data_IF_421128317287
#
_entry.id   IF_421128317287
#
_cell.length_a   1.000
_cell.length_b   1.000
_cell.length_c   1.000
_cell.angle_alpha   90.00
_cell.angle_beta   90.00
_cell.angle_gamma   90.00
#
_symmetry.space_group_name_H-M   'P 1'
#
loop_
_entity.id
_entity.type
_entity.pdbx_description
1 polymer ?
#
# COMPACT_ATOMS: atom_id res chain seq x y z
N UNK A 1 -7.06 -12.91 2.59
CA UNK A 1 -6.46 -13.69 3.84
C UNK A 1 -5.28 -13.01 4.34
N UNK A 2 -4.09 -12.52 3.59
CA UNK A 2 -3.29 -11.92 4.85
C UNK A 2 -3.56 -10.55 5.51
N UNK A 3 -4.54 -10.09 4.58
CA UNK A 3 -5.43 -8.78 5.70
C UNK A 3 -6.28 -9.46 6.87
N UNK A 4 -6.95 -10.32 6.64
CA UNK A 4 -7.56 -10.85 7.67
C UNK A 4 -6.64 -11.75 8.89
N UNK A 5 -5.40 -12.35 8.08
CA UNK A 5 -4.55 -12.74 9.77
C UNK A 5 -4.10 -11.59 10.77
N UNK A 6 -3.60 -10.00 9.62
CA UNK A 6 -3.08 -9.47 10.10
C UNK A 6 -4.10 -8.93 11.21
N UNK A 7 -5.36 -8.71 10.94
CA UNK A 7 -6.90 -8.12 11.52
C UNK A 7 -7.08 -6.46 10.80
N UNK A 8 -6.43 -6.33 9.90
CA UNK A 8 -6.15 -5.41 8.92
C UNK A 8 -7.72 -4.74 7.93
N UNK A 9 -8.25 -3.80 8.33
CA UNK A 9 -9.28 -3.95 7.19
C UNK A 9 -9.30 -3.39 6.08
N UNK A 10 -10.02 -3.91 5.05
CA UNK A 10 -9.59 -3.90 3.44
C UNK A 10 -11.01 -2.71 3.22
N UNK A 11 -10.39 -2.06 1.93
CA UNK A 11 -11.61 -1.25 1.19
C UNK A 11 -12.55 -2.99 0.80
N UNK A 12 -14.01 -2.51 0.69
CA UNK A 12 -15.26 -3.02 0.38
C UNK A 12 -14.86 -3.28 -1.36
N UNK A 13 -14.60 -4.57 -1.54
CA UNK A 13 -14.00 -5.12 -2.87
C UNK A 13 -14.89 -6.45 -3.30
N UNK A 14 -15.33 -6.72 -4.78
CA UNK A 14 -15.60 -7.74 -5.29
C UNK A 14 -15.03 -8.21 -6.72
N UNK A 15 -14.73 -9.60 -6.50
CA UNK A 15 -14.78 -10.40 -8.08
C UNK A 15 -15.45 -10.43 -8.53
N UNK A 16 -15.33 -10.19 -9.94
CA UNK A 16 -16.58 -10.35 -11.12
C UNK A 16 -16.03 -10.93 -12.32
N UNK A 17 -16.41 -11.54 -13.46
CA UNK A 17 -16.58 -12.39 -14.40
C UNK A 17 -17.38 -11.74 -15.45
N UNK A 18 -18.46 -10.95 -15.38
CA UNK A 18 -19.19 -10.49 -16.34
C UNK A 18 -20.05 -8.95 -15.77
N UNK A 19 -20.17 -8.29 -17.49
CA UNK A 19 -20.55 -6.80 -17.20
C UNK A 19 -21.91 -7.18 -15.78
N UNK A 20 -22.73 -7.96 -15.90
CA UNK A 20 -24.15 -7.48 -14.83
C UNK A 20 -23.46 -7.76 -13.28
N UNK A 21 -22.60 -9.05 -12.96
CA UNK A 21 -21.95 -8.87 -11.88
C UNK A 21 -21.09 -7.76 -11.45
N UNK A 22 -20.54 -7.33 -12.77
CA UNK A 22 -19.75 -5.54 -12.08
C UNK A 22 -21.03 -4.72 -11.78
N UNK A 23 -22.12 -4.19 -12.36
CA UNK A 23 -23.10 -3.57 -12.18
C UNK A 23 -23.59 -3.81 -11.22
N UNK A 24 -23.92 -4.88 -10.57
CA UNK A 24 -24.25 -5.52 -9.75
C UNK A 24 -23.40 -5.00 -8.29
N UNK A 25 -21.86 -5.19 -8.41
CA UNK A 25 -21.03 -4.95 -7.08
C UNK A 25 -20.76 -3.26 -7.50
N UNK A 26 -20.53 -2.63 -8.32
CA UNK A 26 -20.79 -1.33 -8.56
C UNK A 26 -21.82 -0.39 -7.73
N UNK A 27 -23.33 -1.70 -7.71
CA UNK A 27 -24.30 -0.87 -6.39
C UNK A 27 -23.92 -1.38 -5.16
N UNK A 28 -23.71 -1.99 -5.12
CA UNK A 28 -23.32 -2.84 -3.58
C UNK A 28 -22.15 -1.72 -2.92
N UNK A 29 -21.07 -1.72 -3.20
CA UNK A 29 -20.21 -1.12 -2.92
C UNK A 29 -19.81 0.43 -3.35
N UNK A 30 -21.38 1.09 -4.19
CA UNK A 30 -21.27 2.15 -4.21
C UNK A 30 -20.09 3.41 -4.82
N UNK A 31 -20.18 4.35 -5.90
CA UNK A 31 -19.51 4.79 -6.37
C UNK A 31 -18.45 5.84 -6.26
N UNK A 32 -17.38 6.29 -6.56
CA UNK A 32 -16.76 5.57 -7.35
C UNK A 32 -15.96 4.35 -6.99
N UNK A 33 -15.90 3.11 -8.12
CA UNK A 33 -14.71 2.27 -8.24
C UNK A 33 -13.83 1.76 -8.44
N UNK A 34 -12.53 1.29 -8.09
CA UNK A 34 -11.43 0.69 -9.16
C UNK A 34 -11.66 -0.17 -9.83
N UNK A 35 -11.53 -0.25 -10.79
CA UNK A 35 -11.52 -1.50 -11.51
C UNK A 35 -10.46 -1.87 -12.12
N UNK A 36 -9.87 -3.20 -11.88
CA UNK A 36 -8.51 -3.89 -12.44
C UNK A 36 -8.46 -5.09 -12.62
N UNK A 37 -7.75 -5.76 -13.89
CA UNK A 37 -8.01 -7.30 -14.36
C UNK A 37 -7.16 -7.57 -13.47
N UNK A 38 -7.42 -9.21 -12.89
CA UNK A 38 -6.85 -9.90 -11.43
C UNK A 38 -5.19 -10.07 -12.12
N UNK A 39 -4.79 -10.02 -13.37
CA UNK A 39 -3.68 -10.34 -13.47
C UNK A 39 -2.78 -9.17 -14.40
N UNK A 40 -3.07 -7.86 -13.75
CA UNK A 40 -1.85 -7.48 -13.88
C UNK A 40 -0.97 -6.44 -13.01
N UNK A 41 0.43 -6.04 -14.12
CA UNK A 41 1.64 -6.07 -13.20
C UNK A 41 1.98 -4.39 -13.62
N UNK A 42 2.16 -3.72 -12.18
CA UNK A 42 2.31 -2.38 -12.42
C UNK A 42 1.01 -1.28 -12.77
N UNK A 43 -0.22 -1.90 -12.31
CA UNK A 43 -1.35 -0.71 -12.55
C UNK A 43 -1.50 -0.97 -13.83
N UNK A 44 -1.23 -0.90 -14.71
CA UNK A 44 -1.39 -1.10 -16.31
C UNK A 44 -3.45 -1.57 -16.20
N UNK A 45 -3.84 -0.74 -17.37
CA UNK A 45 -5.27 -1.06 -17.21
C UNK A 45 -6.34 -0.72 -16.10
N UNK A 46 -5.82 -0.08 -14.85
CA UNK A 46 -6.73 0.13 -13.87
C UNK A 46 -7.32 1.50 -14.47
N UNK A 47 -8.65 1.38 -14.08
CA UNK A 47 -9.65 2.58 -13.79
C UNK A 47 -10.50 2.98 -12.80
N UNK A 48 -10.72 4.19 -12.41
CA UNK A 48 -11.48 4.76 -11.79
C UNK A 48 -12.99 5.26 -12.71
N UNK A 49 -14.12 3.99 -12.10
CA UNK A 49 -15.45 4.40 -12.63
C UNK A 49 -16.03 5.17 -12.06
N UNK A 50 -16.68 6.29 -12.01
CA UNK A 50 -17.29 7.31 -11.20
C UNK A 50 -18.95 7.22 -11.56
N UNK A 51 -18.98 6.37 -12.67
CA UNK A 51 -20.75 6.48 -13.23
C UNK A 51 -21.09 5.01 -13.83
N UNK A 52 -22.12 4.04 -13.97
CA UNK A 52 -22.25 2.86 -14.40
C UNK A 52 -21.92 3.15 -15.92
N UNK A 53 -22.08 4.06 -16.58
CA UNK A 53 -21.74 4.06 -18.21
C UNK A 53 -19.86 3.96 -18.26
N UNK A 54 -19.31 4.45 -17.02
CA UNK A 54 -17.85 4.03 -16.90
C UNK A 54 -17.56 2.40 -16.89
N UNK A 55 -18.29 1.74 -16.13
CA UNK A 55 -18.54 0.46 -15.61
C UNK A 55 -18.60 -0.46 -17.25
N UNK A 56 -19.63 -0.06 -17.63
CA UNK A 56 -19.82 -0.99 -18.69
C UNK A 56 -19.07 -0.31 -19.89
N UNK A 57 -18.29 0.68 -20.09
CA UNK A 57 -17.30 0.79 -20.87
C UNK A 57 -16.23 0.15 -20.74
N UNK A 58 -15.72 -0.18 -19.62
CA UNK A 58 -14.32 -0.75 -19.14
C UNK A 58 -14.92 -2.06 -19.41
N UNK A 59 -15.56 -2.39 -19.09
CA UNK A 59 -15.84 -4.06 -19.12
C UNK A 59 -15.89 -4.74 -20.62
N UNK A 60 -16.62 -4.16 -21.46
CA UNK A 60 -16.38 -3.60 -23.16
C UNK A 60 -15.46 -4.19 -23.48
N UNK A 61 -14.40 -3.11 -23.22
CA UNK A 61 -12.68 -3.22 -23.16
C UNK A 61 -12.19 -4.36 -23.04
N UNK A 62 -12.66 -4.82 -21.74
CA UNK A 62 -12.10 -5.68 -21.24
C UNK A 62 -12.32 -7.39 -21.86
N UNK A 63 -13.70 -7.55 -22.31
CA UNK A 63 -13.98 -8.37 -22.72
C UNK A 63 -13.41 -8.33 -24.05
N UNK A 64 -12.96 -7.24 -24.97
CA UNK A 64 -12.46 -7.55 -26.88
C UNK A 64 -10.69 -7.91 -26.67
N UNK A 65 -10.21 -7.80 -24.99
CA UNK A 65 -8.92 -7.69 -25.24
C UNK A 65 -8.58 -8.98 -23.94
N UNK A 66 -8.92 -9.33 -23.22
CA UNK A 66 -8.63 -10.54 -22.36
C UNK A 66 -9.59 -11.48 -22.25
N UNK A 67 -8.97 -12.64 -21.97
CA UNK A 67 -9.78 -13.94 -22.36
C UNK A 67 -10.95 -14.32 -21.01
N UNK A 68 -11.99 -14.60 -21.15
CA UNK A 68 -13.05 -14.42 -20.04
C UNK A 68 -12.96 -15.34 -18.93
N UNK A 69 -11.80 -15.64 -19.22
CA UNK A 69 -11.20 -16.41 -17.87
C UNK A 69 -10.42 -16.30 -16.76
N UNK A 70 -10.43 -15.00 -16.74
CA UNK A 70 -10.23 -13.71 -15.86
C UNK A 70 -10.61 -12.98 -15.16
N UNK A 71 -11.01 -13.04 -13.92
CA UNK A 71 -11.61 -12.28 -12.81
C UNK A 71 -11.45 -10.77 -13.28
N UNK A 72 -12.00 -9.79 -12.73
CA UNK A 72 -12.09 -8.22 -13.06
C UNK A 72 -12.38 -8.11 -11.56
N UNK A 73 -11.47 -7.16 -10.43
CA UNK A 73 -11.45 -6.81 -9.34
C UNK A 73 -11.91 -5.49 -9.37
N UNK A 74 -13.54 -5.33 -8.92
CA UNK A 74 -14.17 -4.03 -8.29
C UNK A 74 -13.28 -3.59 -6.93
N UNK A 75 -12.57 -2.37 -6.22
CA UNK A 75 -12.90 -2.23 -5.11
C UNK A 75 -13.17 -0.89 -4.56
N UNK A 76 -13.99 0.01 -3.52
CA UNK A 76 -14.22 0.97 -3.34
C UNK A 76 -12.85 1.65 -3.64
N UNK A 77 -13.18 2.84 -4.41
CA UNK A 77 -11.71 3.90 -4.53
C UNK A 77 -12.15 4.95 -3.32
N UNK A 78 -11.04 4.57 -2.38
CA UNK A 78 -10.67 5.59 -1.41
C UNK A 78 -10.05 6.72 -2.14
N UNK A 79 -10.92 8.05 -2.12
CA UNK A 79 -10.48 9.30 -2.26
C UNK A 79 -9.62 9.75 -0.83
N UNK A 80 -8.35 9.91 -0.86
CA UNK A 80 -7.73 10.11 0.53
C UNK A 80 -6.02 10.64 0.30
N UNK A 81 -5.28 10.88 1.26
CA UNK A 81 -3.99 10.87 1.02
C UNK A 81 -3.42 9.30 0.72
N UNK A 82 -2.24 9.42 -0.06
CA UNK A 82 -1.21 8.58 -0.22
C UNK A 82 -0.26 8.92 0.87
N UNK A 83 0.26 7.36 1.54
CA UNK A 83 1.39 7.66 2.40
C UNK A 83 2.00 5.89 2.16
N UNK A 84 3.70 6.30 1.77
CA UNK A 84 4.49 4.95 2.00
C UNK A 84 5.25 4.89 3.09
N UNK A 85 5.44 3.60 3.35
CA UNK A 85 6.62 3.47 4.34
C UNK A 85 7.32 2.57 3.80
N UNK A 86 8.73 2.40 4.08
CA UNK A 86 9.81 1.51 4.18
C UNK A 86 10.27 1.43 5.08
N UNK A 87 9.97 0.07 5.47
CA UNK A 87 10.85 -0.25 6.96
C UNK A 87 11.66 -1.40 6.94
N UNK A 88 12.47 -1.67 7.58
CA UNK A 88 13.89 -2.80 7.98
C UNK A 88 13.57 -3.30 8.70
N UNK A 89 13.38 -4.82 8.63
CA UNK A 89 12.79 -6.10 9.62
C UNK A 89 14.35 -6.59 9.82
N UNK A 90 14.14 -7.14 11.11
CA UNK A 90 14.83 -8.38 11.76
C UNK A 90 14.76 -9.72 11.70
N UNK A 91 13.30 -10.10 11.01
CA UNK A 91 12.56 -11.38 11.46
C UNK A 91 12.01 -11.03 12.59
N UNK A 92 12.25 -10.06 13.82
CA UNK A 92 11.22 -9.78 15.15
C UNK A 92 10.54 -8.31 15.02
N UNK A 93 11.19 -7.66 15.20
CA UNK A 93 11.57 -6.63 15.02
C UNK A 93 11.40 -5.62 13.78
N UNK A 94 11.03 -4.57 13.83
CA UNK A 94 10.98 -3.64 12.21
C UNK A 94 10.96 -2.42 12.78
N UNK A 95 12.19 -1.32 12.10
CA UNK A 95 12.45 0.00 11.82
C UNK A 95 11.35 0.70 10.71
N UNK A 96 11.01 1.83 11.25
CA UNK A 96 10.19 2.92 9.74
C UNK A 96 11.10 4.12 10.14
N UNK A 97 11.87 4.48 9.53
CA UNK A 97 13.28 5.47 9.37
C UNK A 97 12.13 6.58 9.42
N UNK A 98 11.04 6.80 9.16
CA UNK A 98 9.95 7.87 8.47
C UNK A 98 8.79 7.49 7.45
N UNK A 99 7.17 7.95 7.49
CA UNK A 99 6.66 8.11 7.24
C UNK A 99 6.57 9.28 5.69
N UNK A 100 6.59 8.61 4.36
CA UNK A 100 6.42 9.70 3.29
C UNK A 100 4.81 9.67 2.64
N UNK A 101 4.46 11.69 2.66
CA UNK A 101 3.03 11.66 2.35
C UNK A 101 3.22 11.96 0.80
N UNK A 102 2.46 11.14 -0.08
CA UNK A 102 2.47 11.74 -1.75
C UNK A 102 1.50 13.06 -1.92
N UNK A 103 1.70 13.82 -2.60
CA UNK A 103 0.88 15.24 -3.01
C UNK A 103 0.21 15.14 -3.77
N UNK A 104 -0.17 13.93 -4.84
CA UNK A 104 -1.22 13.86 -5.54
C UNK A 104 -1.93 12.91 -4.67
N UNK A 105 -3.64 12.94 -5.24
CA UNK A 105 -4.20 12.29 -4.90
C UNK A 105 -4.18 11.01 -5.40
N UNK A 106 -4.76 10.11 -4.36
CA UNK A 106 -4.91 8.53 -4.59
C UNK A 106 -5.02 8.06 -5.97
N UNK A 107 -4.21 7.08 -6.19
CA UNK A 107 -4.31 6.34 -7.78
C UNK A 107 -3.53 6.73 -8.74
N UNK A 108 -2.75 8.05 -8.58
CA UNK A 108 -1.69 8.29 -9.02
C UNK A 108 -0.10 6.99 -9.21
N UNK A 109 0.69 6.64 -10.40
CA UNK A 109 1.41 5.68 -9.73
C UNK A 109 2.31 6.24 -8.97
N UNK A 110 3.00 5.98 -8.11
CA UNK A 110 4.18 6.17 -7.53
C UNK A 110 5.49 6.73 -8.24
N UNK A 111 5.58 6.49 -9.08
CA UNK A 111 7.01 7.30 -10.62
C UNK A 111 6.29 7.77 -10.51
N UNK A 112 5.29 8.15 -10.59
CA UNK A 112 4.69 9.97 -11.18
C UNK A 112 4.39 10.53 -10.07
N UNK A 113 4.42 10.14 -8.90
CA UNK A 113 3.94 11.26 -7.79
C UNK A 113 5.49 12.11 -7.26
N UNK A 114 5.07 13.45 -6.43
CA UNK A 114 5.58 14.02 -5.25
C UNK A 114 5.61 13.01 -4.09
N UNK A 115 6.76 12.29 -3.59
CA UNK A 115 6.61 12.08 -2.13
C UNK A 115 7.53 13.20 -1.20
N UNK A 116 6.51 13.64 -0.13
CA UNK A 116 7.27 14.55 0.78
C UNK A 116 7.83 13.80 2.48
N UNK A 117 8.34 14.23 2.96
CA UNK A 117 8.69 13.88 4.14
C UNK A 117 9.38 14.99 5.14
N UNK A 118 8.83 15.19 5.99
CA UNK A 118 7.97 14.19 6.60
C UNK A 118 6.45 14.17 6.12
N UNK A 119 6.08 13.15 6.34
CA UNK A 119 4.15 13.13 6.27
C UNK A 119 3.73 14.95 6.80
N UNK A 120 2.74 15.66 6.15
CA UNK A 120 2.07 16.56 6.19
C UNK A 120 0.81 17.10 7.18
N UNK A 121 -0.06 15.69 6.88
CA UNK A 121 -1.31 16.09 6.75
C UNK A 121 -1.81 14.85 7.66
N UNK A 122 -0.84 13.97 8.11
CA UNK A 122 -1.45 12.65 9.03
C UNK A 122 -1.47 13.20 10.55
N UNK A 123 -2.61 12.80 11.25
CA UNK A 123 -3.06 12.96 12.32
C UNK A 123 -2.22 11.50 13.21
N UNK A 124 -1.43 12.17 14.73
CA UNK A 124 -1.03 11.10 15.47
C UNK A 124 -1.45 9.60 15.26
N UNK A 125 -2.77 9.43 15.69
CA UNK A 125 -3.83 8.44 15.57
C UNK A 125 -3.61 7.91 14.32
N UNK A 126 -3.22 8.11 12.82
CA UNK A 126 -3.19 7.43 11.81
C UNK A 126 -1.89 7.23 11.80
N UNK A 127 -1.26 8.27 11.83
CA UNK A 127 0.40 7.47 12.29
C UNK A 127 0.80 6.14 13.12
N UNK A 128 0.30 6.36 13.90
CA UNK A 128 0.27 5.41 15.69
C UNK A 128 -0.43 3.73 14.49
N UNK A 129 -1.31 3.94 13.95
CA UNK A 129 -2.07 2.92 13.05
C UNK A 129 -1.47 2.52 11.78
N UNK A 130 -0.76 3.28 11.01
CA UNK A 130 0.17 2.93 9.86
C UNK A 130 1.79 1.83 10.76
N UNK A 131 1.78 2.68 11.80
CA UNK A 131 3.20 2.00 12.30
C UNK A 131 2.98 0.80 12.84
N UNK A 132 1.34 0.43 13.43
CA UNK A 132 0.81 -1.12 14.22
C UNK A 132 0.90 -1.57 13.17
N UNK A 133 0.10 -1.25 12.11
CA UNK A 133 -0.34 -1.99 10.43
C UNK A 133 1.18 -2.73 9.95
N UNK A 134 1.97 -1.93 9.55
CA UNK A 134 3.53 -2.15 9.11
C UNK A 134 3.97 -3.00 10.27
N UNK A 135 3.82 -3.31 11.12
CA UNK A 135 4.72 -4.05 12.49
C UNK A 135 4.18 -5.27 12.25
N UNK A 136 2.91 -5.26 11.73
CA UNK A 136 1.45 -6.54 11.87
C UNK A 136 2.19 -7.27 10.64
N UNK A 137 2.63 -6.60 9.44
CA UNK A 137 2.45 -6.86 8.28
C UNK A 137 4.32 -7.70 8.38
N UNK A 138 4.98 -6.65 8.73
CA UNK A 138 6.50 -7.34 9.03
C UNK A 138 6.48 -8.86 9.39
N UNK A 139 5.86 -8.85 10.90
CA UNK A 139 5.57 -10.40 11.50
C UNK A 139 5.24 -11.43 10.56
N UNK A 140 3.95 -11.37 10.20
CA UNK A 140 3.21 -12.01 9.63
C UNK A 140 3.47 -12.93 8.46
N UNK A 141 4.59 -11.65 7.50
CA UNK A 141 5.37 -12.52 6.43
C UNK A 141 6.70 -12.59 6.98
N UNK A 142 7.22 -12.56 7.88
CA UNK A 142 7.93 -12.99 8.62
C UNK A 142 9.60 -12.55 7.47
N UNK A 143 9.51 -11.04 7.44
CA UNK A 143 10.16 -10.09 7.27
C UNK A 143 11.99 -10.06 7.19
N UNK A 144 12.76 -10.49 6.70
CA UNK A 144 14.01 -10.26 7.00
C UNK A 144 14.67 -9.22 5.95
N UNK A 145 15.10 -8.18 6.72
CA UNK A 145 15.29 -6.67 4.89
C UNK A 145 14.47 -5.56 5.26
N UNK A 146 14.30 -5.27 3.75
CA UNK A 146 13.42 -4.23 3.56
C UNK A 146 11.92 -4.88 3.12
N UNK A 147 10.73 -4.07 3.51
CA UNK A 147 8.82 -4.23 3.25
C UNK A 147 9.61 -2.77 2.69
N UNK A 148 8.06 -1.99 1.83
CA UNK A 148 7.52 -1.38 1.38
C UNK A 148 6.01 -1.78 1.37
N UNK A 149 5.44 -0.51 2.62
CA UNK A 149 3.86 -0.63 2.37
C UNK A 149 3.19 0.73 1.89
N UNK A 150 2.60 0.79 1.21
CA UNK A 150 1.63 2.11 0.54
C UNK A 150 0.36 2.08 1.25
N UNK A 151 0.04 3.15 1.68
CA UNK A 151 -1.36 3.09 2.35
C UNK A 151 -1.89 4.36 2.09
N UNK A 152 -3.45 4.30 1.92
CA UNK A 152 -4.61 5.68 1.55
C UNK A 152 -5.17 5.89 2.71
N UNK A 153 -5.50 6.87 3.31
CA UNK A 153 -5.86 7.74 4.65
C UNK A 153 -6.97 8.50 4.40
N UNK A 154 -8.34 8.29 4.61
CA UNK A 154 -9.37 8.85 4.29
C UNK A 154 -10.12 8.75 5.71
N UNK A 155 -11.04 9.72 5.84
CA UNK A 155 -11.66 10.47 6.68
C UNK A 155 -11.54 9.61 8.07
N UNK A 156 -9.98 9.77 8.96
CA UNK A 156 -9.70 9.08 9.71
C UNK A 156 -9.10 7.05 9.66
N UNK A 157 -9.46 6.71 8.57
CA UNK A 157 -9.51 5.42 8.80
C UNK A 157 -7.81 5.21 8.04
N UNK A 158 -7.12 4.36 8.06
CA UNK A 158 -6.18 3.81 7.10
C UNK A 158 -6.15 2.51 6.20
N UNK A 159 -6.12 2.18 5.46
CA UNK A 159 -6.41 1.30 4.06
C UNK A 159 -5.09 1.07 3.61
N UNK A 160 -4.56 -0.51 3.19
CA UNK A 160 -3.56 -0.73 2.76
C UNK A 160 -4.34 -0.94 0.91
N UNK A 161 -2.95 -0.23 0.67
CA UNK A 161 -3.14 -0.13 -1.33
C UNK A 161 -2.18 -1.43 -1.56
N UNK A 162 -1.15 -1.86 -0.96
CA UNK A 162 -0.07 -2.73 -1.75
C UNK A 162 1.06 -3.07 -0.03
N UNK A 163 1.39 -4.16 -0.49
CA UNK A 163 2.79 -4.44 0.83
C UNK A 163 3.13 -5.22 -0.37
N UNK A 164 4.67 -5.02 -0.39
CA UNK A 164 5.72 -5.19 -1.27
C UNK A 164 7.05 -5.64 -0.43
N UNK A 165 7.36 -6.85 0.23
CA UNK A 165 8.72 -7.28 0.85
C UNK A 165 9.84 -7.23 -0.05
N UNK A 166 9.70 -6.28 -0.65
CA UNK A 166 11.22 -5.67 -1.09
C UNK A 166 11.95 -3.93 -0.66
N UNK A 167 13.10 -3.64 -1.65
CA UNK A 167 13.12 -2.38 -1.70
C UNK A 167 12.27 -1.69 -2.65
N UNK A 168 12.20 -0.24 -2.16
CA UNK A 168 11.57 0.24 -3.24
C UNK A 168 12.62 1.59 -3.38
N UNK A 169 11.76 2.87 -4.29
CA UNK A 169 12.58 3.57 -4.97
C UNK A 169 12.59 4.45 -4.10
N UNK A 170 12.19 4.73 -3.20
CA UNK A 170 11.92 6.20 -2.09
C UNK A 170 12.83 5.58 -0.94
N UNK A 171 13.52 4.26 -1.20
CA UNK A 171 14.43 4.00 0.53
C UNK A 171 16.00 4.59 -0.11
N UNK A 172 16.32 5.41 -0.78
CA UNK A 172 17.77 5.95 -1.27
C UNK A 172 17.43 7.51 -0.28
N UNK A 173 16.13 7.98 -0.55
CA UNK A 173 15.74 9.57 -0.66
C UNK A 173 15.61 9.06 1.46
N UNK A 174 14.91 8.60 1.43
CA UNK A 174 14.70 8.07 2.74
C UNK A 174 15.52 8.18 4.00
N UNK A 175 16.37 7.05 3.34
CA UNK A 175 17.96 6.95 4.10
C UNK A 175 18.59 8.07 4.53
N UNK A 176 18.48 9.52 3.25
CA UNK A 176 19.65 10.22 2.92
C UNK A 176 19.05 11.32 4.19
N UNK A 177 17.65 11.86 4.29
CA UNK A 177 16.90 12.92 4.48
C UNK A 177 17.09 12.43 6.22
N UNK A 178 16.24 10.75 6.82
CA UNK A 178 16.70 10.82 8.02
C UNK A 178 18.33 10.34 8.43
N UNK A 179 19.12 10.14 8.19
CA UNK A 179 20.36 9.38 8.49
C UNK A 179 20.17 8.09 8.58
N UNK A 180 18.98 7.28 8.49
CA UNK A 180 19.40 6.01 8.85
C UNK A 180 19.67 5.21 7.85
N UNK A 181 21.10 4.50 8.27
CA UNK A 181 21.52 3.60 6.68
C UNK A 181 21.15 2.47 6.34
N UNK A 182 19.34 2.49 5.76
CA UNK A 182 18.61 1.20 5.54
C UNK A 182 19.09 0.45 4.78
N UNK A 183 19.72 0.71 3.93
CA UNK A 183 20.57 -0.96 2.88
C UNK A 183 21.73 -1.17 3.92
N UNK A 184 22.16 -0.82 4.27
CA UNK A 184 23.32 -1.44 5.39
C UNK A 184 22.50 -1.83 6.48
N UNK A 185 21.64 -1.80 6.95
CA UNK A 185 20.88 -2.53 8.45
C UNK A 185 20.26 -3.42 7.51
N UNK A 186 19.45 -3.32 6.38
CA UNK A 186 18.80 -4.24 5.47
C UNK A 186 19.54 -5.63 5.56
N UNK A 187 20.55 -5.04 4.94
CA UNK A 187 21.60 -6.44 4.96
C UNK A 187 22.39 -7.37 5.94
N UNK A 188 22.33 -6.57 7.11
CA UNK A 188 22.82 -6.98 8.45
C UNK A 188 22.04 -7.93 8.82
N UNK A 189 20.66 -7.43 8.81
CA UNK A 189 19.58 -8.15 9.47
C UNK A 189 19.37 -9.44 8.02
N UNK A 190 19.17 -9.40 7.04
CA UNK A 190 19.53 -10.70 6.26
C UNK A 190 21.03 -11.39 6.21
N UNK A 191 22.33 -10.89 7.14
CA UNK A 191 23.27 -12.18 7.41
C UNK A 191 22.60 -11.83 9.22
N UNK A 192 21.46 -11.60 10.19
CA UNK A 192 21.04 -12.32 11.03
C UNK A 192 21.31 -11.26 12.12
N UNK A 193 21.87 -10.55 11.68
CA UNK A 193 21.79 -9.49 13.01
C UNK A 193 20.37 -8.74 13.34
N UNK A 194 20.48 -8.69 14.49
CA UNK A 194 19.11 -7.71 15.34
C UNK A 194 19.57 -6.35 15.57
N UNK A 195 18.43 -5.27 14.90
CA UNK A 195 18.20 -4.02 15.17
C UNK A 195 18.82 -3.18 16.58
N UNK A 196 18.41 -4.38 17.37
CA UNK A 196 18.26 -4.04 18.98
C UNK A 196 19.73 -3.88 19.03
N UNK A 197 20.99 -5.30 18.44
CA UNK A 197 22.73 -4.61 18.43
C UNK A 197 23.05 -3.75 17.77
N UNK A 198 22.15 -2.80 16.91
CA UNK A 198 22.82 -1.95 16.38
C UNK A 198 22.54 -0.78 16.67
N UNK A 199 21.72 -0.61 17.72
CA UNK A 199 21.49 0.36 18.45
C UNK A 199 19.91 0.91 17.77
N UNK A 200 19.09 0.41 17.08
CA UNK A 200 17.97 0.89 16.89
C UNK A 200 16.59 0.04 17.72
N UNK A 201 15.41 0.80 18.37
CA UNK A 201 14.63 -0.04 18.43
C UNK A 201 13.85 0.08 17.78
N UNK A 202 12.40 -0.59 18.35
CA UNK A 202 11.18 -1.12 16.88
C UNK A 202 10.24 0.23 16.65
N UNK A 203 9.33 -0.19 15.72
CA UNK A 203 8.80 1.32 15.21
C UNK A 203 9.15 2.18 14.51
N UNK A 204 8.79 3.08 14.82
CA UNK A 204 8.98 4.47 14.32
C UNK A 204 10.34 4.57 14.92
N UNK A 205 11.03 5.33 14.15
CA UNK A 205 12.83 6.20 14.25
C UNK A 205 12.13 7.47 15.39
N UNK A 206 12.86 7.92 16.18
CA UNK A 206 12.27 8.61 17.72
C UNK A 206 12.67 10.25 17.09
N UNK A 207 13.51 10.03 16.09
CA UNK A 207 14.28 11.48 15.46
C UNK A 207 13.99 11.89 14.56
N UNK A 208 12.03 11.10 13.75
CA UNK A 208 11.50 11.25 12.81
C UNK A 208 11.16 12.80 12.65
N UNK A 209 11.68 13.91 12.10
CA UNK A 209 10.69 14.88 12.28
C UNK A 209 9.57 14.56 11.60
#
# INVERSE_FOLDING_TARGET
ELLERCKIPRAPGRTVFNLEEALAAADEIGLPVLMRPSYVLGGQNMIVAYTKADVIEYMGVITEHVDMDHPVLLDKYIMGTECEVDAICDGENFLIPGIMEQVERTGVHSGDSICVYPAQHLTQAEIDTIVDYTGRFARELHVTGLVNVQYAVSNGKVYVIEVNPRSSRTVPYISKVTGVPMVDLAVRCCLGEKLADMGYGTGLHPNAP
#
